data_IF_607318336342
#
_entry.id   IF_607318336342
#
_cell.length_a   1.000
_cell.length_b   1.000
_cell.length_c   1.000
_cell.angle_alpha   90.00
_cell.angle_beta   90.00
_cell.angle_gamma   90.00
#
_symmetry.space_group_name_H-M   'P 1'
#
loop_
_entity.id
_entity.type
_entity.pdbx_description
1 polymer ?
#
# COMPACT_ATOMS: atom_id res chain seq x y z
N UNK A 1 -18.26 -6.13 -27.44
CA UNK A 1 -17.33 -5.97 -26.50
C UNK A 1 -17.69 -5.74 -24.45
N UNK A 2 -17.46 -6.16 -23.70
CA UNK A 2 -18.27 -6.44 -22.30
C UNK A 2 -17.65 -5.59 -22.39
N UNK A 3 -18.87 -4.15 -21.31
CA UNK A 3 -18.20 -3.64 -20.31
C UNK A 3 -17.75 -4.22 -19.31
N UNK A 4 -16.48 -3.79 -19.08
CA UNK A 4 -15.89 -3.75 -17.52
C UNK A 4 -16.69 -2.97 -16.55
N UNK A 5 -17.26 -3.55 -15.83
CA UNK A 5 -17.79 -2.76 -14.37
C UNK A 5 -16.75 -2.16 -14.31
N UNK A 6 -16.89 -0.66 -14.63
CA UNK A 6 -16.21 -0.09 -13.42
C UNK A 6 -16.30 0.01 -11.98
N UNK A 7 -15.50 -0.98 -11.08
CA UNK A 7 -15.87 -1.10 -9.85
C UNK A 7 -15.34 0.53 -8.90
N UNK A 8 -16.22 1.25 -8.94
CA UNK A 8 -15.86 2.57 -8.34
C UNK A 8 -15.08 2.03 -6.69
N UNK A 9 -13.85 2.09 -7.20
CA UNK A 9 -13.15 2.18 -6.33
C UNK A 9 -13.20 3.74 -5.05
N UNK A 10 -13.50 3.53 -3.87
CA UNK A 10 -13.82 4.45 -2.86
C UNK A 10 -12.46 5.13 -2.51
N UNK A 11 -12.48 5.92 -2.81
CA UNK A 11 -11.20 7.12 -1.80
C UNK A 11 -11.97 7.86 -0.70
N UNK A 12 -12.16 7.23 0.42
CA UNK A 12 -12.41 7.81 1.35
C UNK A 12 -11.38 9.27 2.04
N UNK A 13 -11.77 9.96 1.49
CA UNK A 13 -11.08 11.48 1.82
C UNK A 13 -10.97 12.33 3.12
N UNK A 14 -10.02 11.63 4.51
CA UNK A 14 -10.77 12.26 5.73
C UNK A 14 -9.37 13.57 5.58
N UNK A 15 -10.11 14.73 5.91
CA UNK A 15 -9.43 15.74 6.63
C UNK A 15 -9.27 15.51 7.93
N UNK A 16 -8.01 16.21 9.33
CA UNK A 16 -8.13 15.50 10.22
C UNK A 16 -7.19 14.68 10.44
N UNK A 17 -6.00 14.74 11.33
CA UNK A 17 -5.28 15.17 12.86
C UNK A 17 -4.32 15.88 12.81
N UNK A 18 -3.80 17.08 13.40
CA UNK A 18 -2.45 17.78 13.63
C UNK A 18 -2.19 17.17 14.66
N UNK A 19 -0.43 17.52 15.04
CA UNK A 19 0.22 17.80 15.92
C UNK A 19 -0.05 19.54 16.65
N UNK A 20 0.07 19.74 17.49
CA UNK A 20 0.22 21.59 17.82
C UNK A 20 -0.53 22.58 17.88
N UNK A 21 -1.67 22.31 17.41
CA UNK A 21 -3.13 23.06 18.13
C UNK A 21 -3.05 24.78 17.69
N UNK A 22 -3.26 24.57 16.48
CA UNK A 22 -3.67 25.63 15.60
C UNK A 22 -3.85 25.62 14.19
N UNK A 23 -5.41 25.75 14.15
CA UNK A 23 -5.84 25.76 12.48
C UNK A 23 -5.79 26.26 11.65
N UNK A 24 -5.03 26.33 10.63
CA UNK A 24 -5.14 27.13 9.28
C UNK A 24 -4.53 26.71 8.32
N UNK A 25 -5.21 25.47 7.44
CA UNK A 25 -4.78 25.12 6.34
C UNK A 25 -5.25 26.30 5.37
N UNK A 26 -4.60 27.27 4.19
CA UNK A 26 -5.47 27.81 3.39
C UNK A 26 -5.55 26.93 2.31
N UNK A 27 -6.54 27.26 1.42
CA UNK A 27 -7.35 26.39 0.27
C UNK A 27 -6.48 26.15 -0.64
N UNK A 28 -5.21 26.31 -0.65
CA UNK A 28 -3.94 25.91 -1.19
C UNK A 28 -3.29 24.46 -0.70
N UNK A 29 -3.45 24.78 0.13
CA UNK A 29 -2.75 23.88 0.75
C UNK A 29 -3.42 22.51 1.18
N UNK A 30 -4.95 22.53 1.51
CA UNK A 30 -5.75 21.71 1.30
C UNK A 30 -5.92 20.67 -0.35
N UNK A 31 -5.81 21.84 -1.33
CA UNK A 31 -5.72 21.20 -2.65
C UNK A 31 -4.34 20.63 -2.90
N UNK A 32 -3.49 20.38 -2.76
CA UNK A 32 -2.35 19.92 -2.44
C UNK A 32 -2.55 18.89 -1.43
N UNK A 33 -3.00 18.79 -0.67
CA UNK A 33 -3.51 17.32 0.38
C UNK A 33 -4.15 16.24 -0.66
N UNK A 34 -5.74 16.78 -0.90
CA UNK A 34 -6.18 16.19 -1.81
C UNK A 34 -5.07 15.77 -3.09
N UNK A 35 -4.77 16.27 -3.34
CA UNK A 35 -3.63 15.55 -4.74
C UNK A 35 -2.49 14.41 -4.14
N UNK A 36 -1.95 14.32 -3.15
CA UNK A 36 -1.20 13.73 -2.44
C UNK A 36 -2.27 12.16 -2.09
N UNK A 37 -3.13 12.61 -1.84
CA UNK A 37 -3.81 11.58 -1.15
C UNK A 37 -4.87 10.83 -2.47
N UNK A 38 -5.05 11.73 -3.39
CA UNK A 38 -5.38 10.57 -4.87
C UNK A 38 -4.20 9.68 -5.43
N UNK A 39 -2.72 10.68 -5.45
CA UNK A 39 -2.15 10.09 -6.11
C UNK A 39 -1.48 8.31 -5.39
N UNK A 40 -1.60 8.70 -4.36
CA UNK A 40 -0.99 7.34 -3.73
C UNK A 40 -2.23 6.65 -3.39
N UNK A 41 -3.57 6.64 -2.85
CA UNK A 41 -4.48 6.03 -3.43
C UNK A 41 -3.98 5.32 -4.78
N UNK A 42 -4.19 6.00 -5.60
CA UNK A 42 -3.94 5.47 -7.25
C UNK A 42 -2.58 4.69 -7.26
N UNK A 43 -1.79 4.70 -6.52
CA UNK A 43 -0.44 4.04 -6.46
C UNK A 43 -0.70 2.41 -6.07
N UNK A 44 -1.59 2.65 -4.71
CA UNK A 44 -1.55 1.48 -4.09
C UNK A 44 -2.38 0.81 -4.97
N UNK A 45 -3.83 0.97 -5.47
CA UNK A 45 -4.80 0.38 -6.33
C UNK A 45 -4.10 -0.05 -7.41
N UNK A 46 -3.31 0.39 -8.17
CA UNK A 46 -2.44 0.21 -9.36
C UNK A 46 -1.43 -1.01 -8.99
N UNK A 47 -0.69 -0.93 -7.91
CA UNK A 47 0.78 -2.04 -8.03
C UNK A 47 0.43 -2.86 -6.88
N UNK A 48 -0.94 -2.56 -5.68
CA UNK A 48 -0.12 -3.21 -4.80
C UNK A 48 -1.62 -4.03 -4.66
N UNK A 49 -1.69 -5.55 -3.85
CA UNK A 49 -2.72 -6.16 -3.71
C UNK A 49 -2.36 -6.65 -1.93
N UNK A 50 -3.70 -6.99 -1.07
CA UNK A 50 -3.66 -7.62 -0.03
C UNK A 50 -3.76 -9.49 0.09
N UNK A 51 -2.44 -9.96 0.82
CA UNK A 51 -2.90 -11.55 0.60
C UNK A 51 -3.46 -11.86 2.59
N UNK A 52 -3.86 -13.09 2.91
CA UNK A 52 -3.39 -13.58 3.91
C UNK A 52 -3.43 -15.09 3.85
N UNK A 53 -3.05 -15.70 4.96
CA UNK A 53 -2.56 -16.91 4.57
C UNK A 53 -3.85 -17.73 6.02
N UNK A 54 -4.36 -18.76 6.13
CA UNK A 54 -4.76 -19.11 6.81
C UNK A 54 -3.72 -20.42 7.92
N UNK A 55 -3.95 -19.90 9.40
CA UNK A 55 -3.32 -19.65 10.74
C UNK A 55 -2.78 -21.67 10.15
N UNK A 56 -4.05 -22.11 10.29
CA UNK A 56 -3.96 -23.32 10.52
C UNK A 56 -3.26 -24.27 9.79
N UNK A 57 -3.99 -23.79 8.49
CA UNK A 57 -2.80 -24.35 7.19
C UNK A 57 -1.51 -24.42 6.91
N UNK A 58 -1.47 -22.97 7.46
CA UNK A 58 0.50 -22.94 7.47
C UNK A 58 1.06 -23.28 8.35
N UNK A 59 0.74 -23.38 9.79
CA UNK A 59 0.88 -24.34 10.89
C UNK A 59 1.23 -25.57 10.10
N UNK A 60 0.33 -26.37 9.46
CA UNK A 60 0.06 -27.72 9.17
C UNK A 60 1.74 -28.20 8.05
N UNK A 61 1.43 -26.84 7.16
CA UNK A 61 2.55 -26.80 6.47
C UNK A 61 4.19 -27.21 7.05
N UNK A 62 4.17 -25.56 7.82
CA UNK A 62 5.71 -25.68 8.85
C UNK A 62 5.99 -27.29 9.20
N UNK A 63 4.84 -27.90 9.80
CA UNK A 63 5.01 -28.89 10.57
C UNK A 63 5.09 -30.30 9.23
N UNK A 64 5.22 -30.06 8.10
CA UNK A 64 5.00 -30.99 7.21
C UNK A 64 6.39 -30.86 6.81
N UNK A 65 7.60 -29.54 6.74
CA UNK A 65 8.57 -28.97 6.33
C UNK A 65 9.41 -29.25 7.65
N UNK A 66 9.04 -29.04 8.64
CA UNK A 66 10.08 -29.00 9.64
C UNK A 66 11.25 -28.67 9.49
N UNK A 67 11.42 -27.34 9.02
CA UNK A 67 12.80 -26.60 8.50
C UNK A 67 13.61 -27.52 7.88
N UNK A 68 13.50 -28.41 6.40
CA UNK A 68 13.80 -29.13 5.78
C UNK A 68 14.49 -30.35 6.22
N UNK A 69 13.57 -30.66 7.50
CA UNK A 69 13.75 -32.36 7.77
C UNK A 69 12.39 -32.91 7.83
N UNK A 70 11.69 -32.77 7.08
CA UNK A 70 10.32 -33.00 7.54
C UNK A 70 10.08 -33.76 5.55
N UNK A 71 9.12 -33.84 5.76
CA UNK A 71 8.31 -34.66 4.53
C UNK A 71 8.44 -33.72 2.70
N UNK A 72 8.38 -32.54 2.59
CA UNK A 72 8.61 -31.72 1.59
C UNK A 72 9.96 -30.82 1.85
N UNK A 73 10.57 -30.90 0.26
CA UNK A 73 11.30 -30.51 0.06
C UNK A 73 11.15 -28.91 -0.20
N UNK A 74 12.17 -28.09 0.15
CA UNK A 74 12.04 -26.47 -0.19
C UNK A 74 11.29 -25.93 -1.33
N UNK A 75 11.41 -26.91 -2.11
CA UNK A 75 10.63 -26.26 -3.37
C UNK A 75 9.43 -26.32 -3.45
N UNK A 76 8.60 -28.01 -3.00
CA UNK A 76 7.43 -27.94 -2.20
C UNK A 76 6.57 -26.97 -1.44
N UNK A 77 7.68 -26.97 -0.59
CA UNK A 77 7.30 -25.94 0.66
C UNK A 77 6.73 -24.25 0.11
N UNK A 78 7.85 -23.99 -0.92
CA UNK A 78 7.81 -22.97 -1.12
C UNK A 78 6.34 -22.45 -1.82
N UNK A 79 6.66 -23.35 -3.04
CA UNK A 79 4.93 -23.19 -4.13
C UNK A 79 3.58 -23.65 -3.12
N UNK A 80 3.77 -24.71 -1.86
CA UNK A 80 2.60 -24.90 -1.33
C UNK A 80 1.98 -23.71 -0.46
N UNK A 81 3.13 -22.74 0.22
CA UNK A 81 3.07 -21.92 0.89
C UNK A 81 2.53 -20.36 0.08
N UNK A 82 2.99 -20.68 -1.26
CA UNK A 82 2.25 -19.54 -2.18
C UNK A 82 0.97 -20.00 -2.42
N UNK A 83 0.28 -21.38 -2.54
CA UNK A 83 -0.85 -21.72 -2.98
C UNK A 83 -1.33 -21.52 -1.56
N UNK A 84 -0.76 -21.26 -0.69
CA UNK A 84 -2.08 -20.76 1.15
C UNK A 84 -2.70 -19.02 0.49
N UNK A 85 -1.93 -18.53 -0.26
CA UNK A 85 -1.91 -17.23 -0.01
C UNK A 85 -3.65 -16.67 -0.71
N UNK A 86 -4.46 -16.01 -0.05
CA UNK A 86 -5.96 -15.63 -0.43
C UNK A 86 -5.60 -14.58 -0.53
N UNK A 87 -5.55 -13.57 -1.60
CA UNK A 87 -5.62 -12.27 -2.54
C UNK A 87 -6.40 -11.73 -2.28
N UNK A 88 -6.82 -10.11 -2.43
CA UNK A 88 -7.99 -9.85 -1.96
C UNK A 88 -7.26 -8.17 -2.66
N UNK A 89 -7.60 -7.65 -4.10
CA UNK A 89 -7.48 -6.29 -4.65
C UNK A 89 -7.98 -5.22 -3.69
N UNK A 90 -6.85 -4.03 -3.33
CA UNK A 90 -7.51 -2.89 -2.81
C UNK A 90 -8.70 -2.23 -3.67
N UNK A 91 -9.52 -2.01 -2.62
CA UNK A 91 -10.95 -1.39 -3.30
C UNK A 91 -11.28 -0.34 -2.48
N UNK A 92 -10.53 0.08 -1.16
CA UNK A 92 -10.78 1.49 -0.43
C UNK A 92 -9.26 1.56 -0.08
N UNK A 93 -9.15 2.94 0.03
CA UNK A 93 -8.07 3.69 1.01
C UNK A 93 -8.73 4.30 1.23
N UNK A 94 -8.48 4.47 3.48
CA UNK A 94 -9.14 5.64 3.96
C UNK A 94 -7.86 6.41 4.46
N UNK A 95 -7.57 7.47 4.38
CA UNK A 95 -6.60 8.31 4.97
C UNK A 95 -6.75 8.83 6.15
N UNK A 96 -6.20 8.71 7.47
CA UNK A 96 -6.35 8.79 8.81
C UNK A 96 -5.56 9.58 9.38
N UNK A 97 -4.69 10.29 8.77
CA UNK A 97 -3.75 11.36 9.60
C UNK A 97 -2.67 11.69 8.34
N UNK A 98 -1.87 12.87 9.03
CA UNK A 98 -0.80 13.91 8.16
C UNK A 98 -0.17 14.27 9.27
N UNK A 99 1.15 14.17 9.63
CA UNK A 99 1.64 14.85 10.10
C UNK A 99 3.14 15.09 9.39
N UNK A 100 3.87 16.68 9.80
CA UNK A 100 5.16 16.90 9.02
C UNK A 100 6.09 16.72 10.33
N UNK A 101 6.89 15.21 9.72
CA UNK A 101 8.01 14.41 10.51
C UNK A 101 9.26 15.79 10.42
N UNK A 102 10.05 15.30 11.65
CA UNK A 102 11.33 16.16 11.85
C UNK A 102 12.32 17.09 11.04
N UNK A 103 12.27 16.02 9.87
CA UNK A 103 12.73 16.05 8.56
C UNK A 103 11.86 17.38 7.48
N UNK A 104 11.05 17.67 7.69
CA UNK A 104 10.01 18.38 6.80
C UNK A 104 9.24 17.49 6.26
N UNK A 105 9.14 15.90 6.23
CA UNK A 105 8.33 14.99 5.06
C UNK A 105 6.91 14.86 5.50
N UNK A 106 6.18 14.59 4.72
CA UNK A 106 5.17 14.46 5.38
C UNK A 106 4.35 12.92 5.54
N UNK A 107 4.34 12.78 6.92
CA UNK A 107 4.02 11.52 7.11
C UNK A 107 2.01 11.18 6.95
N UNK A 108 2.15 10.23 6.45
CA UNK A 108 0.35 9.82 5.96
C UNK A 108 -0.02 8.48 6.70
N UNK A 109 -0.71 8.30 7.47
CA UNK A 109 -1.62 7.55 8.09
C UNK A 109 -2.93 7.06 6.92
N UNK A 110 -3.05 5.50 6.88
CA UNK A 110 -3.72 5.41 5.91
C UNK A 110 -4.45 4.03 6.35
N UNK A 111 -5.75 3.43 5.83
CA UNK A 111 -5.99 2.04 6.40
C UNK A 111 -6.61 1.71 4.64
N UNK A 112 -6.18 0.30 4.18
CA UNK A 112 -6.74 0.01 3.25
C UNK A 112 -8.19 -1.22 3.38
N UNK A 113 -8.77 -0.85 2.65
CA UNK A 113 -10.12 -2.48 2.82
C UNK A 113 -10.35 -2.29 4.50
N UNK A 114 -10.28 -1.49 4.98
CA UNK A 114 -10.75 -1.26 6.58
C UNK A 114 -10.12 -2.80 7.50
N UNK A 115 -8.93 -3.41 6.59
CA UNK A 115 -8.11 -4.23 7.05
C UNK A 115 -6.68 -4.01 7.47
N UNK A 116 -5.99 -3.71 6.68
CA UNK A 116 -4.37 -2.76 6.69
C UNK A 116 -4.29 -1.67 6.77
N UNK A 117 -3.78 -1.24 8.01
CA UNK A 117 -3.38 0.04 8.37
C UNK A 117 -2.07 0.26 8.24
N UNK A 118 -1.77 1.73 7.74
CA UNK A 118 -0.08 1.72 7.48
C UNK A 118 0.47 2.82 7.52
N UNK A 119 1.87 3.43 7.49
CA UNK A 119 1.56 4.96 7.68
C UNK A 119 3.05 5.19 6.38
N UNK A 120 3.22 5.72 5.84
CA UNK A 120 4.52 6.35 4.55
C UNK A 120 4.98 7.64 5.06
N UNK A 121 6.12 8.01 5.04
CA UNK A 121 6.55 8.90 4.47
C UNK A 121 7.00 9.72 3.37
N UNK A 122 6.34 10.58 3.07
CA UNK A 122 6.55 11.60 1.80
C UNK A 122 7.87 12.63 2.00
N UNK A 123 9.08 12.32 2.39
CA UNK A 123 10.50 12.93 2.70
C UNK A 123 11.42 13.78 1.65
N UNK A 124 10.93 13.61 0.03
CA UNK A 124 11.59 14.15 -0.70
C UNK A 124 10.75 14.10 -2.09
N UNK A 125 11.09 15.02 -2.83
CA UNK A 125 10.31 15.60 -4.24
C UNK A 125 11.90 15.72 -4.65
N UNK A 126 11.43 14.67 -5.71
CA UNK A 126 12.42 14.45 -6.98
C UNK A 126 12.94 15.79 -7.66
N UNK A 127 14.23 16.19 -7.25
CA UNK A 127 14.75 17.35 -7.92
C UNK A 127 14.77 17.42 -9.62
N UNK A 128 14.72 16.58 -10.63
CA UNK A 128 14.41 15.64 -11.31
C UNK A 128 12.89 16.45 -12.33
N UNK A 129 12.01 16.18 -11.23
CA UNK A 129 10.81 15.95 -11.63
C UNK A 129 10.06 16.68 -10.89
N UNK A 130 10.04 17.66 -9.78
CA UNK A 130 9.57 18.35 -9.12
C UNK A 130 8.24 17.44 -8.21
N UNK A 131 8.40 16.06 -7.99
CA UNK A 131 7.66 14.93 -7.78
C UNK A 131 7.48 14.73 -6.62
N UNK A 132 6.52 14.03 -5.68
CA UNK A 132 6.85 13.39 -4.04
C UNK A 132 7.44 12.44 -4.80
N UNK A 133 8.13 11.06 -3.17
CA UNK A 133 8.49 9.81 -3.78
C UNK A 133 7.71 9.37 -2.29
N UNK A 134 7.13 7.96 -2.76
CA UNK A 134 7.02 7.66 -1.52
C UNK A 134 7.73 6.34 -0.85
N UNK A 135 8.20 5.88 -0.13
CA UNK A 135 8.39 4.78 0.33
C UNK A 135 7.00 3.59 1.31
N UNK A 136 6.59 3.02 0.64
CA UNK A 136 6.33 1.99 1.24
C UNK A 136 6.85 1.11 1.61
N UNK A 137 6.61 0.11 2.70
CA UNK A 137 7.35 -0.78 3.39
C UNK A 137 6.58 -2.74 3.29
N UNK A 138 6.59 -2.83 1.88
CA UNK A 138 5.20 -4.17 1.79
C UNK A 138 6.16 -5.49 2.67
N UNK A 139 5.61 -6.36 2.73
CA UNK A 139 5.81 -7.28 3.26
C UNK A 139 5.50 -7.49 4.66
N UNK A 140 5.39 -6.15 5.75
CA UNK A 140 4.67 -5.97 7.00
C UNK A 140 3.09 -7.25 7.43
N UNK A 141 3.27 -7.47 7.61
CA UNK A 141 1.68 -8.45 8.42
C UNK A 141 1.07 -7.51 9.19
N UNK A 142 -0.23 -7.23 8.65
CA UNK A 142 -1.43 -6.17 10.00
C UNK A 142 -2.18 -6.87 9.86
N UNK A 143 -3.03 -7.38 11.21
CA UNK A 143 -4.53 -7.78 10.72
C UNK A 143 -3.99 -9.42 10.28
N UNK A 144 -3.66 -10.05 9.92
CA UNK A 144 -3.13 -10.84 9.27
C UNK A 144 -3.44 -10.86 7.71
N UNK A 145 -3.32 -9.77 7.25
CA UNK A 145 -3.19 -9.33 5.43
C UNK A 145 -1.74 -8.68 5.78
N UNK A 146 -1.08 -8.98 4.56
CA UNK A 146 0.32 -8.58 3.97
C UNK A 146 -0.11 -7.78 2.44
N UNK A 147 0.74 -6.25 2.90
CA UNK A 147 0.31 -5.90 1.60
C UNK A 147 1.84 -6.30 0.54
N UNK A 148 1.52 -6.82 -1.05
CA UNK A 148 2.31 -7.07 -1.72
C UNK A 148 2.47 -6.46 -3.19
N UNK A 149 3.40 -6.25 -3.65
CA UNK A 149 3.40 -5.90 -5.17
C UNK A 149 2.62 -6.52 -6.40
N UNK A 150 1.69 -6.40 -6.91
CA UNK A 150 1.00 -7.14 -8.21
C UNK A 150 2.47 -7.53 -9.38
N UNK A 151 2.50 -8.71 -9.59
CA UNK A 151 3.15 -8.97 -10.61
C UNK A 151 3.26 -7.98 -12.12
N UNK A 152 1.61 -8.15 -12.22
CA UNK A 152 1.51 -7.08 -13.14
C UNK A 152 0.50 -6.04 -12.70
N UNK A 153 0.84 -4.50 -12.74
CA UNK A 153 0.00 -3.58 -12.41
C UNK A 153 -1.04 -3.35 -13.07
N UNK A 154 -1.94 -2.99 -12.62
CA UNK A 154 -3.36 -2.81 -13.26
C UNK A 154 -3.32 -0.99 -13.57
N UNK A 155 -3.77 -1.97 -15.38
CA UNK A 155 -3.97 -0.39 -16.03
C UNK A 155 -5.09 0.55 -16.14
N UNK A 156 -5.47 0.64 -14.98
CA UNK A 156 -6.32 2.25 -14.64
C UNK A 156 -6.15 3.30 -15.34
N UNK A 157 -6.71 3.52 -16.51
CA UNK A 157 -5.71 4.89 -17.25
C UNK A 157 -5.61 6.24 -16.31
N UNK A 158 -4.92 6.75 -15.63
CA UNK A 158 -4.83 8.06 -14.62
C UNK A 158 -4.29 9.31 -15.38
N UNK A 159 -4.91 10.50 -15.07
CA UNK A 159 -4.01 11.41 -15.75
C UNK A 159 -2.60 11.32 -14.79
N UNK A 160 -1.56 11.80 -15.84
CA UNK A 160 -0.31 11.64 -15.65
C UNK A 160 0.22 12.91 -14.79
N UNK A 161 -0.33 12.94 -13.63
CA UNK A 161 0.26 14.62 -12.63
C UNK A 161 0.79 14.56 -11.29
N UNK A 162 2.56 14.86 -10.90
CA UNK A 162 2.69 15.37 -10.29
C UNK A 162 3.62 13.81 -8.95
N UNK A 163 3.76 13.09 -9.15
CA UNK A 163 4.31 11.66 -8.51
C UNK A 163 5.40 10.97 -9.26
N UNK A 164 6.61 10.65 -8.67
CA UNK A 164 7.56 9.36 -8.92
C UNK A 164 7.76 8.32 -7.87
N UNK A 165 7.45 7.05 -7.69
CA UNK A 165 7.73 5.94 -7.10
C UNK A 165 8.88 5.55 -7.22
N UNK A 166 9.69 5.36 -6.19
CA UNK A 166 11.18 4.87 -6.23
C UNK A 166 10.85 3.06 -5.41
N UNK A 167 11.55 2.46 -6.33
CA UNK A 167 11.36 1.04 -6.94
C UNK A 167 12.44 0.21 -5.73
N UNK A 168 13.34 1.23 -4.54
CA UNK A 168 14.22 0.44 -4.01
C UNK A 168 14.70 0.23 -5.16
N UNK A 169 16.25 0.61 -5.54
CA UNK A 169 17.02 -0.55 -5.88
C UNK A 169 17.98 0.63 -6.99
N UNK A 170 19.38 0.24 -6.95
CA UNK A 170 20.71 1.06 -8.00
C UNK A 170 20.09 0.52 -9.11
N UNK A 171 19.50 0.59 -10.17
CA UNK A 171 19.28 -0.31 -11.53
C UNK A 171 20.54 -0.55 -12.42
#
# INVERSE_FOLDING_TARGET
>A
MKHKKQWLIGLLIILIIGIGGKWYMDEQEKAKLHEIQTDLANYLYNNYRLYTVDEAKDEQLNKEYNRGEGSLTTEEFLKKSDELKEYSDIKKVEFTSFAVGPMKGLEVEFIINDVYEDNTTLSTISAETGKFRYSLDPGNTRNNYVLEEKEQPTSVTIPKNKIIYYEGGIK
#
